data_IF_792763503473
#
_entry.id   IF_792763503473
#
_cell.length_a   1.000
_cell.length_b   1.000
_cell.length_c   1.000
_cell.angle_alpha   90.00
_cell.angle_beta   90.00
_cell.angle_gamma   90.00
#
_symmetry.space_group_name_H-M   'P 1'
#
loop_
_entity.id
_entity.type
_entity.pdbx_description
1 polymer ?
#
# COMPACT_ATOMS: atom_id res chain seq x y z
N UNK A 1 35.49 14.97 -108.88
CA UNK A 1 34.32 15.58 -107.52
C UNK A 1 34.56 15.31 -106.66
N UNK A 2 35.39 15.35 -105.65
CA UNK A 2 35.75 14.25 -104.13
C UNK A 2 35.17 15.80 -103.34
N UNK A 3 34.06 15.18 -102.46
CA UNK A 3 33.71 15.87 -101.08
C UNK A 3 34.21 15.36 -99.79
N UNK A 4 34.83 16.75 -99.43
CA UNK A 4 35.73 16.16 -98.01
C UNK A 4 34.50 16.81 -96.90
N UNK A 5 34.28 15.78 -95.90
CA UNK A 5 33.34 15.85 -95.02
C UNK A 5 34.17 16.21 -93.59
N UNK A 6 34.17 17.40 -93.00
CA UNK A 6 34.87 17.89 -92.10
C UNK A 6 33.86 17.56 -90.54
N UNK A 7 34.55 16.49 -90.03
CA UNK A 7 34.06 16.22 -88.65
C UNK A 7 34.06 17.30 -87.15
N UNK A 8 33.18 18.26 -87.09
CA UNK A 8 33.35 18.60 -85.69
C UNK A 8 33.34 17.92 -84.63
N UNK A 9 34.22 17.52 -83.77
CA UNK A 9 34.09 17.05 -82.30
C UNK A 9 33.93 17.97 -81.49
N UNK A 10 32.57 18.14 -80.93
CA UNK A 10 32.25 19.43 -80.13
C UNK A 10 32.65 18.36 -78.66
N UNK A 11 33.42 19.12 -77.79
CA UNK A 11 34.19 18.42 -76.52
C UNK A 11 32.76 18.97 -75.43
N UNK A 12 31.86 18.20 -74.97
CA UNK A 12 31.22 18.74 -74.07
C UNK A 12 32.17 18.44 -72.87
N UNK A 13 32.24 19.77 -72.34
CA UNK A 13 32.81 20.22 -70.97
C UNK A 13 31.83 20.40 -69.93
N UNK A 14 31.79 18.96 -69.25
CA UNK A 14 30.75 18.81 -67.88
C UNK A 14 31.36 19.87 -67.10
N UNK A 15 29.99 20.66 -66.56
CA UNK A 15 30.23 21.91 -65.44
C UNK A 15 30.77 20.80 -64.11
N UNK A 16 31.82 21.95 -63.35
CA UNK A 16 32.32 21.92 -62.16
C UNK A 16 30.97 21.16 -61.34
N UNK A 17 31.20 20.28 -60.80
CA UNK A 17 30.10 19.53 -59.80
C UNK A 17 30.42 20.31 -58.36
N UNK A 18 29.32 21.41 -58.16
CA UNK A 18 29.29 22.19 -56.83
C UNK A 18 29.34 21.29 -55.95
N UNK A 19 30.51 21.27 -54.97
CA UNK A 19 30.34 20.72 -53.71
C UNK A 19 29.11 21.13 -53.56
N UNK A 20 28.54 20.16 -52.24
CA UNK A 20 27.26 20.71 -52.01
C UNK A 20 27.40 21.49 -50.72
N UNK A 21 26.70 22.60 -50.18
CA UNK A 21 27.17 23.23 -49.08
C UNK A 21 27.51 22.27 -47.47
N UNK A 22 28.37 22.94 -47.17
CA UNK A 22 28.66 22.05 -45.73
C UNK A 22 27.54 21.86 -44.76
N UNK A 23 26.57 21.13 -44.36
CA UNK A 23 25.57 21.40 -43.53
C UNK A 23 26.03 21.95 -42.24
N UNK A 24 24.51 22.79 -41.80
CA UNK A 24 24.28 22.98 -40.29
C UNK A 24 24.26 21.40 -39.91
N UNK A 25 24.89 21.39 -38.63
CA UNK A 25 24.13 20.66 -37.23
C UNK A 25 24.34 21.11 -36.36
N UNK A 26 23.05 21.03 -35.43
CA UNK A 26 23.15 20.93 -33.78
C UNK A 26 24.25 20.33 -33.34
N UNK A 27 25.23 20.75 -32.68
CA UNK A 27 25.71 19.78 -31.88
C UNK A 27 25.37 20.17 -30.20
N UNK A 28 25.55 19.50 -29.25
CA UNK A 28 25.16 19.51 -27.83
C UNK A 28 26.63 18.69 -27.26
N UNK A 29 26.71 19.23 -26.26
CA UNK A 29 27.78 18.42 -25.16
C UNK A 29 27.35 16.95 -24.28
N UNK A 30 27.62 15.72 -24.37
CA UNK A 30 27.20 14.91 -23.64
C UNK A 30 27.82 15.87 -21.95
N UNK A 31 26.47 15.59 -21.06
CA UNK A 31 26.78 15.79 -19.69
C UNK A 31 27.03 14.66 -18.65
N UNK A 32 27.72 14.90 -17.69
CA UNK A 32 27.44 13.70 -16.62
C UNK A 32 26.46 14.04 -15.69
N UNK A 33 25.32 13.60 -15.19
CA UNK A 33 24.36 13.45 -13.93
C UNK A 33 24.55 12.45 -13.27
N UNK A 34 23.95 12.57 -11.63
CA UNK A 34 23.82 11.58 -10.97
C UNK A 34 22.07 11.62 -10.93
N UNK A 35 21.90 10.68 -11.68
CA UNK A 35 20.27 10.07 -11.69
C UNK A 35 19.62 9.34 -11.20
N UNK A 36 18.67 9.15 -10.56
CA UNK A 36 17.71 8.73 -9.80
C UNK A 36 16.76 7.36 -10.76
N UNK A 37 17.37 6.19 -10.92
CA UNK A 37 16.10 5.01 -11.48
C UNK A 37 15.13 4.51 -10.86
N UNK A 38 14.09 4.83 -11.35
CA UNK A 38 12.51 4.64 -11.11
C UNK A 38 12.27 2.75 -11.08
N UNK A 39 11.93 2.38 -10.34
CA UNK A 39 10.83 1.17 -10.70
C UNK A 39 9.80 1.49 -9.84
N UNK A 40 8.77 0.78 -10.96
CA UNK A 40 7.42 0.92 -10.54
C UNK A 40 6.64 -0.26 -10.07
N UNK A 41 6.10 -0.64 -9.10
CA UNK A 41 5.41 -1.81 -8.70
C UNK A 41 4.00 -1.98 -8.33
N UNK A 42 3.21 -3.02 -8.80
CA UNK A 42 1.68 -2.90 -8.45
C UNK A 42 1.89 -3.56 -7.13
N UNK A 43 0.44 -2.57 -6.67
CA UNK A 43 0.43 -3.03 -4.88
C UNK A 43 -1.38 -2.80 -5.00
N UNK A 44 -2.11 -3.89 -4.37
CA UNK A 44 -3.30 -3.48 -3.47
C UNK A 44 -3.17 -2.60 -2.06
N UNK A 45 -4.52 -1.46 -2.19
CA UNK A 45 -4.57 -1.00 -0.39
C UNK A 45 -5.28 -2.34 0.28
N UNK A 46 -5.03 -1.94 1.11
CA UNK A 46 -5.80 -2.65 2.58
C UNK A 46 -6.10 -1.89 3.74
N UNK A 47 -7.11 -1.91 4.33
CA UNK A 47 -7.41 -1.01 5.79
C UNK A 47 -6.94 -1.36 6.79
N UNK A 48 -6.37 -0.51 7.54
CA UNK A 48 -5.32 -0.56 8.50
C UNK A 48 -6.28 -1.85 9.75
N UNK A 49 -7.12 -2.11 9.83
CA UNK A 49 -8.04 -3.12 10.31
C UNK A 49 -8.76 -3.23 9.27
N UNK A 50 -9.55 -4.30 8.88
CA UNK A 50 -11.22 -5.11 8.61
C UNK A 50 -11.59 -5.96 9.47
N UNK A 51 -12.44 -5.88 10.14
CA UNK A 51 -13.07 -6.59 11.17
C UNK A 51 -14.26 -6.90 10.42
N UNK A 52 -14.60 -8.15 10.86
CA UNK A 52 -15.63 -8.83 10.12
C UNK A 52 -16.57 -9.21 11.75
N UNK A 53 -18.05 -7.98 11.22
CA UNK A 53 -19.33 -8.30 12.22
C UNK A 53 -19.94 -9.49 12.12
N UNK A 54 -20.06 -10.60 13.31
CA UNK A 54 -20.74 -11.88 13.41
C UNK A 54 -21.64 -12.11 14.67
N UNK A 55 -22.00 -12.71 14.34
CA UNK A 55 -23.62 -12.89 15.46
C UNK A 55 -22.28 -13.77 16.53
N UNK A 56 -22.66 -13.91 18.05
CA UNK A 56 -22.82 -14.85 18.73
C UNK A 56 -23.75 -15.54 19.29
N UNK A 57 -24.98 -15.41 18.71
CA UNK A 57 -26.43 -15.93 19.27
C UNK A 57 -27.36 -16.17 17.80
N UNK A 58 -28.01 -17.17 17.96
CA UNK A 58 -28.97 -17.68 17.18
C UNK A 58 -30.63 -16.79 17.11
N UNK A 59 -30.86 -16.49 16.24
CA UNK A 59 -32.32 -15.48 15.70
C UNK A 59 -32.54 -14.60 14.55
N UNK A 60 -33.82 -14.06 14.63
CA UNK A 60 -33.68 -13.41 13.43
C UNK A 60 -33.53 -12.09 13.96
N UNK A 61 -32.91 -11.52 12.89
CA UNK A 61 -32.84 -9.54 12.68
C UNK A 61 -33.67 -8.84 12.57
N UNK A 62 -33.74 -8.27 13.76
CA UNK A 62 -35.03 -7.37 14.38
C UNK A 62 -34.73 -5.79 13.66
N UNK A 63 -33.60 -5.48 14.05
CA UNK A 63 -33.03 -4.41 13.68
C UNK A 63 -31.72 -3.91 12.93
N UNK A 64 -31.54 -3.32 12.00
CA UNK A 64 -30.21 -2.24 11.54
C UNK A 64 -29.94 -0.58 11.68
N UNK A 65 -29.08 -0.53 12.10
CA UNK A 65 -29.18 0.86 12.95
C UNK A 65 -28.20 1.52 12.55
N UNK A 66 -27.67 1.36 11.33
CA UNK A 66 -26.46 2.02 10.42
C UNK A 66 -27.03 2.42 9.04
N UNK A 67 -26.10 3.18 8.11
CA UNK A 67 -26.68 3.04 7.23
C UNK A 67 -25.17 2.84 5.94
N UNK A 68 -25.16 1.98 5.12
CA UNK A 68 -24.03 1.19 4.80
C UNK A 68 -23.25 2.38 3.90
N UNK A 69 -22.00 1.96 3.96
CA UNK A 69 -21.16 3.07 3.31
C UNK A 69 -20.62 4.32 4.16
N UNK A 70 -21.60 4.44 5.56
CA UNK A 70 -21.19 5.35 6.17
C UNK A 70 -19.86 5.31 7.46
N UNK A 71 -19.45 6.23 8.18
CA UNK A 71 -18.92 6.06 9.23
C UNK A 71 -19.39 5.52 10.53
N UNK A 72 -18.89 4.38 11.48
CA UNK A 72 -19.34 4.33 12.48
C UNK A 72 -18.21 4.19 13.42
N UNK A 73 -18.61 4.48 14.52
CA UNK A 73 -17.96 4.61 15.81
C UNK A 73 -17.84 3.55 16.88
N UNK A 74 -16.80 2.87 17.14
CA UNK A 74 -16.43 1.62 18.29
C UNK A 74 -17.70 1.71 18.97
N UNK A 75 -18.39 0.56 19.37
CA UNK A 75 -19.14 0.53 20.35
C UNK A 75 -21.31 1.11 20.19
N UNK A 76 -20.50 1.77 18.98
CA UNK A 76 -22.17 1.65 18.13
C UNK A 76 -23.15 0.86 17.73
N UNK A 77 -24.03 0.66 18.02
CA UNK A 77 -25.54 -0.22 17.96
C UNK A 77 -25.47 -0.90 16.40
N UNK A 78 -24.96 -1.70 16.01
CA UNK A 78 -25.31 -2.05 14.31
C UNK A 78 -26.46 -3.16 14.35
N UNK A 79 -26.48 -3.96 14.89
CA UNK A 79 -27.68 -5.19 14.43
C UNK A 79 -28.10 -5.47 16.14
N UNK A 80 -29.49 -5.74 16.14
CA UNK A 80 -30.57 -6.57 16.58
C UNK A 80 -30.62 -7.96 16.41
N UNK A 81 -30.96 -8.50 17.07
CA UNK A 81 -31.25 -10.20 17.00
C UNK A 81 -32.24 -10.53 18.39
N UNK A 82 -33.11 -11.09 17.88
CA UNK A 82 -33.81 -11.25 19.12
C UNK A 82 -34.00 -12.92 19.49
N UNK A 83 -33.32 -13.20 20.62
CA UNK A 83 -33.06 -14.70 21.08
C UNK A 83 -34.53 -14.66 22.43
N UNK A 84 -35.05 -15.28 22.13
CA UNK A 84 -36.03 -15.55 23.24
C UNK A 84 -35.66 -16.33 24.62
N UNK A 85 -34.51 -17.68 24.59
CA UNK A 85 -33.93 -18.52 25.11
C UNK A 85 -33.09 -17.50 25.35
N UNK A 86 -32.69 -16.67 25.46
CA UNK A 86 -31.24 -15.95 26.29
C UNK A 86 -31.71 -15.08 27.21
N UNK A 87 -33.11 -14.52 26.88
CA UNK A 87 -34.09 -13.51 27.53
C UNK A 87 -34.71 -14.09 28.63
N UNK A 88 -34.98 -15.39 28.08
CA UNK A 88 -36.12 -16.12 29.29
C UNK A 88 -35.11 -17.14 30.28
N UNK A 89 -33.92 -17.19 29.81
CA UNK A 89 -32.41 -17.44 30.95
C UNK A 89 -32.21 -16.69 31.68
N UNK A 90 -32.01 -15.45 31.03
CA UNK A 90 -31.96 -13.92 32.14
C UNK A 90 -32.38 -13.81 33.28
N UNK A 91 -33.79 -14.30 32.95
CA UNK A 91 -35.27 -13.80 33.74
C UNK A 91 -34.79 -14.78 35.09
N UNK A 92 -34.75 -16.26 34.66
CA UNK A 92 -34.56 -17.49 35.92
C UNK A 92 -33.64 -16.97 35.95
N UNK A 93 -32.00 -16.50 35.79
CA UNK A 93 -31.38 -16.08 36.78
C UNK A 93 -31.68 -15.00 37.92
N UNK A 94 -32.30 -14.30 37.13
CA UNK A 94 -32.86 -12.73 37.95
C UNK A 94 -33.60 -13.51 39.47
N UNK A 95 -34.72 -14.45 39.00
CA UNK A 95 -35.48 -15.11 39.81
C UNK A 95 -34.98 -15.37 40.75
N UNK A 96 -33.82 -16.59 40.79
CA UNK A 96 -32.85 -17.46 41.10
C UNK A 96 -32.51 -16.62 42.57
N UNK A 97 -31.47 -15.28 42.10
CA UNK A 97 -30.69 -14.72 42.34
C UNK A 97 -31.63 -13.92 43.74
N UNK A 98 -32.72 -13.33 43.53
CA UNK A 98 -34.06 -12.70 44.32
C UNK A 98 -34.21 -14.13 45.58
N UNK A 99 -34.43 -15.27 45.17
CA UNK A 99 -35.17 -16.40 46.18
C UNK A 99 -33.54 -16.24 46.60
N UNK A 100 -32.30 -16.64 46.76
CA UNK A 100 -30.91 -16.46 47.47
C UNK A 100 -30.64 -15.18 48.36
N UNK A 101 -31.80 -13.87 47.97
CA UNK A 101 -31.23 -13.17 48.84
C UNK A 101 -32.30 -12.81 50.16
N UNK A 102 -33.54 -13.12 49.67
CA UNK A 102 -34.89 -13.43 50.83
C UNK A 102 -33.72 -14.33 52.05
N UNK A 103 -33.09 -15.28 51.20
CA UNK A 103 -33.11 -16.64 52.12
C UNK A 103 -32.03 -16.17 52.81
N UNK A 104 -30.97 -15.66 52.72
CA UNK A 104 -30.35 -14.36 53.26
C UNK A 104 -30.68 -13.36 54.36
N UNK A 105 -31.36 -12.87 54.06
CA UNK A 105 -32.39 -11.90 55.07
C UNK A 105 -32.93 -12.62 55.97
N UNK A 106 -33.70 -13.80 55.94
CA UNK A 106 -33.55 -14.98 56.83
C UNK A 106 -32.44 -15.31 57.51
N UNK A 107 -31.31 -16.30 57.09
CA UNK A 107 -30.43 -16.69 57.94
C UNK A 107 -29.38 -15.60 58.90
N UNK A 108 -29.82 -14.43 58.37
CA UNK A 108 -28.78 -13.10 58.51
C UNK A 108 -29.98 -12.69 59.40
N UNK A 109 -31.03 -12.31 59.96
CA UNK A 109 -32.05 -12.45 60.80
C UNK A 109 -32.12 -13.31 62.13
N UNK A 110 -31.84 -14.63 61.92
CA UNK A 110 -31.69 -16.00 62.60
C UNK A 110 -30.13 -15.52 63.44
N UNK A 111 -29.26 -15.39 62.49
CA UNK A 111 -27.86 -15.00 63.02
C UNK A 111 -27.19 -13.73 64.40
N UNK A 112 -28.14 -12.54 63.77
CA UNK A 112 -28.15 -11.38 64.27
C UNK A 112 -29.25 -11.55 65.37
N UNK A 113 -30.06 -12.65 65.87
CA UNK A 113 -31.05 -12.88 67.05
C UNK A 113 -30.45 -13.83 68.19
N UNK A 114 -29.69 -14.90 67.34
CA UNK A 114 -29.10 -15.56 68.25
C UNK A 114 -27.55 -14.79 69.25
N UNK A 115 -26.50 -14.16 68.24
CA UNK A 115 -25.77 -13.83 68.56
C UNK A 115 -25.66 -13.02 69.53
N UNK A 116 -26.49 -12.29 70.62
CA UNK A 116 -26.68 -11.53 71.52
C UNK A 116 -26.91 -12.73 72.53
N UNK A 117 -27.68 -13.13 72.46
CA UNK A 117 -28.31 -14.44 73.11
C UNK A 117 -27.14 -15.74 73.93
N UNK A 118 -26.15 -15.96 73.10
CA UNK A 118 -25.26 -16.42 73.38
C UNK A 118 -24.13 -15.73 74.30
N UNK A 119 -24.10 -14.62 73.45
CA UNK A 119 -23.09 -13.86 74.85
C UNK A 119 -23.29 -13.39 76.12
N UNK A 120 -25.19 -13.64 76.70
CA UNK A 120 -25.59 -13.64 77.58
C UNK A 120 -25.83 -14.94 78.37
N UNK A 121 -24.88 -15.91 77.67
CA UNK A 121 -25.19 -17.51 77.88
C UNK A 121 -26.09 -17.99 78.00
N UNK A 122 -27.14 -17.42 77.47
CA UNK A 122 -28.80 -17.97 77.49
C UNK A 122 -28.93 -19.13 75.99
N UNK A 123 -27.59 -19.20 75.58
CA UNK A 123 -27.91 -20.04 74.09
C UNK A 123 -26.44 -21.03 74.18
N UNK A 124 -26.18 -21.90 73.75
CA UNK A 124 -24.89 -22.94 73.29
C UNK A 124 -23.99 -21.86 72.44
N UNK A 125 -23.13 -22.19 72.45
CA UNK A 125 -21.56 -21.42 71.62
C UNK A 125 -22.04 -22.53 70.17
N UNK A 126 -22.51 -23.72 70.34
CA UNK A 126 -22.83 -24.28 68.79
C UNK A 126 -23.91 -24.25 68.44
N UNK A 127 -25.03 -23.34 68.93
CA UNK A 127 -26.11 -22.67 68.02
C UNK A 127 -25.77 -21.64 67.58
N UNK A 128 -24.73 -21.01 68.13
CA UNK A 128 -24.54 -19.19 67.07
C UNK A 128 -23.09 -20.19 66.13
N UNK A 129 -21.98 -20.89 66.29
CA UNK A 129 -21.80 -21.19 65.05
C UNK A 129 -22.69 -21.98 64.20
N UNK A 130 -23.57 -22.86 64.23
CA UNK A 130 -24.46 -23.51 63.55
C UNK A 130 -25.40 -22.25 62.76
N UNK A 131 -25.43 -20.90 63.42
CA UNK A 131 -26.22 -19.76 62.58
C UNK A 131 -25.31 -18.99 61.56
N UNK A 132 -23.94 -18.90 62.20
CA UNK A 132 -22.78 -18.18 61.62
C UNK A 132 -22.68 -19.06 60.24
N UNK A 133 -22.46 -20.07 60.60
CA UNK A 133 -22.12 -21.25 59.30
C UNK A 133 -23.19 -21.14 58.24
N UNK A 134 -24.92 -21.14 58.92
CA UNK A 134 -25.70 -20.74 57.68
C UNK A 134 -26.01 -19.93 57.23
N UNK A 135 -25.38 -18.48 57.92
CA UNK A 135 -25.11 -17.38 57.56
C UNK A 135 -24.27 -16.89 56.22
N UNK A 136 -22.94 -17.44 56.52
CA UNK A 136 -22.05 -17.29 55.59
C UNK A 136 -22.19 -18.12 54.14
N UNK A 137 -22.69 -19.76 54.51
CA UNK A 137 -23.33 -20.38 53.82
C UNK A 137 -24.43 -20.03 52.80
N UNK A 138 -25.26 -19.41 53.13
CA UNK A 138 -26.49 -18.22 52.60
C UNK A 138 -25.98 -17.11 51.79
N UNK A 139 -24.79 -16.21 52.44
CA UNK A 139 -23.85 -15.23 51.77
C UNK A 139 -23.33 -15.62 50.43
N UNK A 140 -22.61 -17.14 50.49
CA UNK A 140 -21.92 -17.53 49.32
C UNK A 140 -22.97 -18.25 48.27
N UNK A 141 -24.08 -18.62 48.52
CA UNK A 141 -25.35 -18.77 47.84
C UNK A 141 -25.40 -17.64 46.63
N UNK A 142 -25.92 -16.51 47.91
CA UNK A 142 -26.23 -15.32 46.58
C UNK A 142 -25.36 -14.95 46.10
N UNK A 143 -23.59 -14.90 46.07
CA UNK A 143 -22.68 -14.79 45.23
C UNK A 143 -22.66 -15.86 44.20
N UNK A 144 -22.84 -16.78 44.61
CA UNK A 144 -22.81 -17.86 43.29
C UNK A 144 -24.38 -17.36 42.31
N UNK A 145 -25.72 -17.06 42.86
CA UNK A 145 -26.45 -16.56 42.27
C UNK A 145 -26.43 -15.36 41.26
N UNK A 146 -25.48 -14.88 41.72
CA UNK A 146 -25.25 -13.41 41.40
C UNK A 146 -24.04 -13.51 40.12
N UNK A 147 -23.31 -14.37 40.42
CA UNK A 147 -22.16 -14.74 38.89
C UNK A 147 -23.34 -15.45 38.20
N UNK A 148 -23.94 -15.59 37.91
CA UNK A 148 -25.13 -16.97 37.32
C UNK A 148 -26.32 -15.86 36.57
N UNK A 149 -26.06 -14.38 37.39
CA UNK A 149 -27.09 -13.46 36.59
C UNK A 149 -26.38 -13.13 35.46
N UNK A 150 -25.08 -12.49 36.02
CA UNK A 150 -24.03 -11.88 35.49
C UNK A 150 -23.33 -12.58 33.91
N UNK A 151 -23.15 -13.82 33.69
CA UNK A 151 -23.45 -14.45 32.78
C UNK A 151 -24.34 -14.40 31.57
N UNK A 152 -25.71 -14.78 32.37
CA UNK A 152 -27.05 -14.24 31.69
C UNK A 152 -26.57 -13.30 30.95
N UNK A 153 -26.48 -12.31 31.55
CA UNK A 153 -26.30 -10.77 31.28
C UNK A 153 -25.70 -10.39 29.84
N UNK A 154 -24.39 -11.27 29.71
CA UNK A 154 -23.32 -11.22 29.22
C UNK A 154 -23.81 -11.67 27.74
N UNK A 155 -24.78 -13.29 27.97
CA UNK A 155 -25.39 -14.29 26.86
C UNK A 155 -26.30 -12.61 25.94
N UNK A 156 -27.28 -11.99 27.09
CA UNK A 156 -28.27 -11.02 26.48
C UNK A 156 -27.46 -9.72 25.65
N UNK A 157 -26.19 -9.34 25.93
CA UNK A 157 -25.45 -8.05 25.73
C UNK A 157 -24.75 -8.52 24.73
N UNK A 158 -25.17 -10.49 23.77
CA UNK A 158 -24.58 -10.67 22.33
C UNK A 158 -25.94 -10.25 21.53
N UNK A 159 -27.09 -10.56 22.05
CA UNK A 159 -28.35 -9.62 20.91
C UNK A 159 -27.97 -8.43 20.34
N UNK A 160 -27.16 -7.91 21.06
CA UNK A 160 -26.81 -5.93 20.65
C UNK A 160 -25.81 -6.62 19.67
N UNK A 161 -25.33 -6.35 19.08
CA UNK A 161 -24.40 -6.14 18.10
C UNK A 161 -23.13 -5.03 17.73
N UNK A 162 -22.26 -4.96 18.50
CA UNK A 162 -21.63 -3.41 18.14
C UNK A 162 -20.72 -3.30 17.69
N UNK A 163 -20.69 -2.12 16.85
CA UNK A 163 -19.21 -1.77 15.96
C UNK A 163 -17.93 -2.47 16.79
N UNK A 164 -16.59 -3.14 16.62
CA UNK A 164 -15.55 -3.21 17.22
C UNK A 164 -14.48 -2.27 17.71
N UNK A 165 -14.81 -1.75 16.32
CA UNK A 165 -13.84 -0.23 16.08
C UNK A 165 -14.52 0.44 15.56
N UNK A 166 -13.75 1.65 15.52
CA UNK A 166 -14.31 3.39 14.47
C UNK A 166 -13.59 2.94 12.69
N UNK A 167 -14.74 2.83 12.11
CA UNK A 167 -14.54 2.69 10.68
C UNK A 167 -15.91 2.94 9.84
N UNK A 168 -15.38 2.89 8.43
CA UNK A 168 -16.28 2.53 7.25
C UNK A 168 -16.78 1.04 7.14
N UNK A 169 -18.36 1.36 7.55
CA UNK A 169 -19.54 0.12 7.42
C UNK A 169 -19.77 -0.12 6.12
N UNK A 170 -19.56 -2.11 5.47
CA UNK A 170 -19.56 -2.36 4.46
C UNK A 170 -21.31 -2.29 3.94
N UNK A 171 -21.11 -3.52 2.77
CA UNK A 171 -22.50 -3.54 2.66
C UNK A 171 -23.21 -4.25 3.88
N UNK A 172 -24.41 -4.42 4.08
CA UNK A 172 -25.41 -5.34 4.70
C UNK A 172 -25.31 -6.89 3.81
N UNK A 173 -24.70 -7.75 4.44
CA UNK A 173 -25.30 -9.27 4.05
C UNK A 173 -26.38 -9.96 4.44
N UNK A 174 -27.15 -9.06 5.15
CA UNK A 174 -28.72 -9.26 6.00
C UNK A 174 -29.49 -8.60 5.77
N UNK A 175 -31.01 -8.98 5.90
CA UNK A 175 -32.11 -8.28 6.31
C UNK A 175 -32.68 -8.33 7.38
N UNK A 176 -33.11 -7.31 7.53
CA UNK A 176 -34.69 -7.60 8.68
C UNK A 176 -35.51 -8.48 8.44
N UNK A 177 -35.59 -9.52 9.49
CA UNK A 177 -36.19 -10.55 9.38
C UNK A 177 -35.33 -11.99 9.02
N UNK A 178 -34.12 -11.99 8.66
CA UNK A 178 -33.15 -12.47 8.25
C UNK A 178 -32.67 -13.57 9.71
N UNK A 179 -32.73 -14.96 9.50
CA UNK A 179 -32.62 -15.91 10.73
C UNK A 179 -31.30 -15.97 10.59
N UNK A 180 -30.34 -15.62 11.32
CA UNK A 180 -28.52 -15.61 11.63
C UNK A 180 -28.26 -16.87 13.22
N UNK A 181 -26.80 -17.56 13.22
CA UNK A 181 -26.54 -18.78 14.01
C UNK A 181 -25.18 -18.27 14.11
N UNK A 182 -25.17 -18.48 15.25
CA UNK A 182 -23.52 -18.49 15.61
C UNK A 182 -22.14 -19.27 14.46
N UNK A 183 -21.51 -19.07 13.83
CA UNK A 183 -20.52 -19.63 13.06
C UNK A 183 -21.25 -19.09 11.79
N UNK A 184 -22.36 -18.97 11.55
CA UNK A 184 -22.59 -17.77 9.95
C UNK A 184 -21.47 -16.87 9.48
N UNK A 185 -22.06 -17.18 8.26
CA UNK A 185 -21.38 -15.60 7.78
C UNK A 185 -21.21 -14.60 8.25
N UNK A 186 -20.19 -13.55 8.09
CA UNK A 186 -20.14 -12.43 8.25
C UNK A 186 -20.78 -11.69 8.03
N UNK A 187 -22.05 -10.32 9.11
CA UNK A 187 -23.06 -10.08 8.61
C UNK A 187 -22.44 -8.54 8.02
N UNK A 188 -21.81 -8.43 8.11
CA UNK A 188 -20.76 -7.08 7.39
C UNK A 188 -19.21 -7.30 7.84
N UNK A 189 -18.74 -6.44 7.44
CA UNK A 189 -17.38 -5.67 7.63
C UNK A 189 -16.97 -4.28 8.17
N UNK A 190 -16.26 -3.94 8.74
CA UNK A 190 -15.81 -2.59 9.41
C UNK A 190 -14.97 -2.39 8.99
N UNK A 191 -14.34 -1.42 8.13
CA UNK A 191 -12.91 -1.07 8.08
C UNK A 191 -12.21 0.35 8.50
N UNK A 192 -11.63 -0.31 9.13
CA UNK A 192 -10.68 1.02 9.81
C UNK A 192 -10.65 2.30 9.04
N UNK A 193 -10.84 3.04 9.56
CA UNK A 193 -10.26 4.74 8.87
C UNK A 193 -9.17 5.08 9.34
N UNK A 194 -8.33 5.67 8.47
CA UNK A 194 -7.28 5.91 8.79
C UNK A 194 -6.02 5.67 7.93
N UNK A 195 -5.34 5.00 8.51
CA UNK A 195 -4.08 4.86 7.62
C UNK A 195 -3.67 3.64 6.57
N UNK A 196 -3.69 3.69 5.54
CA UNK A 196 -3.95 2.16 4.73
C UNK A 196 -2.61 1.84 4.25
N UNK A 197 -2.89 0.29 4.14
CA UNK A 197 -1.62 -0.78 3.90
C UNK A 197 -1.57 -0.39 2.53
N UNK A 198 -0.57 -0.99 1.67
CA UNK A 198 -0.41 -1.02 0.43
C UNK A 198 1.02 -2.16 0.24
N UNK A 199 0.20 -2.98 0.08
CA UNK A 199 1.02 -4.45 -0.13
C UNK A 199 0.86 -4.91 -1.50
N UNK A 200 2.71 -5.01 -1.63
CA UNK A 200 2.91 -5.43 -3.31
C UNK A 200 3.76 -6.42 -3.24
N UNK A 201 4.42 -6.91 -4.46
CA UNK A 201 5.47 -7.80 -4.47
C UNK A 201 6.72 -7.55 -5.29
N UNK A 202 7.73 -7.68 -4.86
CA UNK A 202 9.23 -7.25 -5.33
C UNK A 202 9.82 -8.68 -5.90
N UNK A 203 10.83 -8.36 -6.87
CA UNK A 203 11.23 -9.74 -6.94
C UNK A 203 12.74 -10.11 -6.52
N UNK A 204 13.43 -11.64 -5.72
CA UNK A 204 14.41 -11.65 -5.27
C UNK A 204 15.81 -10.57 -5.91
N UNK A 205 15.76 -10.35 -6.89
CA UNK A 205 16.47 -9.72 -7.44
C UNK A 205 17.06 -8.02 -7.12
N UNK A 206 15.53 -7.48 -7.15
CA UNK A 206 15.39 -6.26 -6.84
C UNK A 206 15.80 -5.98 -5.21
N UNK A 207 15.42 -7.45 -4.25
CA UNK A 207 15.23 -7.06 -3.17
C UNK A 207 16.89 -7.69 -2.70
N UNK A 208 17.28 -8.16 -3.37
CA UNK A 208 19.16 -8.27 -3.21
C UNK A 208 19.64 -6.92 -3.48
N UNK A 209 19.46 -6.24 -4.28
CA UNK A 209 19.90 -4.90 -4.50
C UNK A 209 19.49 -3.94 -3.94
N UNK A 210 18.28 -3.78 -3.29
CA UNK A 210 17.97 -3.00 -1.94
C UNK A 210 18.53 -3.06 -0.73
N UNK A 211 19.27 -4.58 -0.63
CA UNK A 211 19.83 -4.92 0.63
C UNK A 211 21.36 -4.25 0.46
N UNK A 212 21.91 -4.90 -0.62
CA UNK A 212 23.31 -3.60 -0.55
C UNK A 212 23.07 -2.31 -0.69
N UNK A 213 21.86 -1.06 -1.20
CA UNK A 213 21.85 0.04 -1.44
C UNK A 213 21.84 0.32 0.60
N UNK A 214 20.95 -0.07 1.14
CA UNK A 214 20.66 -0.49 2.79
C UNK A 214 21.31 -0.69 3.95
N UNK A 215 22.57 -1.06 3.29
CA UNK A 215 23.56 -1.68 4.05
C UNK A 215 24.41 -0.45 4.14
N UNK A 216 24.82 0.92 3.35
CA UNK A 216 25.43 2.20 3.44
C UNK A 216 24.60 3.27 3.98
N UNK A 217 23.15 2.52 4.13
CA UNK A 217 22.47 3.88 4.49
C UNK A 217 22.05 3.94 6.14
N UNK A 218 21.89 5.35 6.27
CA UNK A 218 21.53 5.68 7.56
C UNK A 218 20.37 4.56 8.27
N UNK A 219 20.02 3.93 8.91
CA UNK A 219 19.12 3.08 9.81
C UNK A 219 17.44 3.71 10.21
N UNK A 220 17.70 4.62 10.18
CA UNK A 220 16.53 5.58 11.17
C UNK A 220 16.05 6.50 9.40
N UNK A 221 16.63 6.49 8.44
CA UNK A 221 15.99 7.31 7.44
C UNK A 221 14.77 6.43 6.71
N UNK A 222 13.29 6.82 7.15
CA UNK A 222 12.72 6.49 6.17
C UNK A 222 12.48 6.12 4.84
N UNK A 223 11.99 5.00 3.96
CA UNK A 223 12.04 4.50 2.75
C UNK A 223 10.79 5.28 2.88
N UNK A 224 10.68 6.38 1.72
CA UNK A 224 9.64 6.83 1.32
C UNK A 224 8.95 6.40 0.02
N UNK A 225 7.93 5.91 -0.72
CA UNK A 225 7.70 5.57 -1.60
C UNK A 225 6.09 6.42 -2.28
N UNK A 226 6.54 6.93 -3.15
CA UNK A 226 5.30 7.89 -4.11
C UNK A 226 4.61 6.72 -4.63
N UNK A 227 3.03 7.07 -4.08
CA UNK A 227 1.73 6.60 -4.59
C UNK A 227 1.20 7.11 -5.78
N UNK A 228 0.88 5.77 -6.82
CA UNK A 228 0.42 6.36 -8.23
C UNK A 228 -0.80 5.55 -7.99
N UNK A 229 -1.93 6.56 -8.51
CA UNK A 229 -3.23 6.21 -8.47
C UNK A 229 -3.44 5.73 -9.55
N UNK A 230 -4.70 4.79 -10.15
CA UNK A 230 -4.82 4.21 -11.61
C UNK A 230 -5.21 5.23 -12.31
N UNK A 231 -5.45 6.63 -12.49
CA UNK A 231 -5.87 7.39 -12.88
C UNK A 231 -4.67 8.39 -13.11
N UNK A 232 -2.93 7.69 -12.73
CA UNK A 232 -1.99 8.55 -13.23
C UNK A 232 -1.58 9.60 -12.14
N UNK A 233 -2.38 9.70 -11.26
CA UNK A 233 -1.61 11.02 -10.07
C UNK A 233 -1.42 10.51 -8.95
N UNK A 234 -0.50 11.05 -9.25
CA UNK A 234 0.36 11.11 -7.79
C UNK A 234 -0.01 11.31 -6.35
N UNK A 235 -0.33 10.69 -5.30
CA UNK A 235 -0.82 10.68 -4.05
C UNK A 235 0.30 12.22 -3.33
N UNK A 236 -0.18 13.16 -3.08
CA UNK A 236 0.53 14.21 -2.48
C UNK A 236 1.09 13.85 -0.83
N UNK A 237 0.65 12.18 -0.42
CA UNK A 237 0.83 11.75 1.09
C UNK A 237 2.01 10.88 0.38
N UNK A 238 3.45 10.16 0.68
CA UNK A 238 4.01 9.37 0.21
C UNK A 238 3.75 8.48 1.44
N UNK A 239 4.23 6.80 1.40
CA UNK A 239 4.09 5.65 1.73
C UNK A 239 5.43 5.75 2.22
N UNK A 240 5.06 5.23 3.68
CA UNK A 240 6.34 4.62 4.04
C UNK A 240 6.32 2.50 4.07
N UNK A 241 8.08 2.58 4.01
CA UNK A 241 8.07 1.11 4.01
C UNK A 241 7.90 0.51 5.85
N UNK A 242 6.75 -0.04 6.02
CA UNK A 242 6.33 -0.92 6.93
C UNK A 242 7.32 -2.21 7.46
N UNK A 243 6.86 -2.86 6.87
CA UNK A 243 8.07 -4.43 6.38
C UNK A 243 8.03 -4.92 4.99
N UNK A 244 9.04 -6.01 5.41
CA UNK A 244 8.94 -7.33 4.07
C UNK A 244 8.77 -8.48 4.88
N UNK A 245 8.12 -9.36 4.25
CA UNK A 245 7.96 -10.83 4.28
C UNK A 245 8.95 -11.34 4.63
N UNK A 246 9.02 -12.30 6.44
CA UNK A 246 9.98 -13.50 6.04
C UNK A 246 10.45 -14.40 4.93
N UNK A 247 9.77 -14.64 4.28
CA UNK A 247 9.74 -15.76 3.39
C UNK A 247 9.85 -15.20 1.82
N UNK A 248 10.02 -15.49 0.62
CA UNK A 248 9.97 -15.53 -0.41
C UNK A 248 8.85 -16.46 -0.96
N UNK A 249 7.68 -15.90 -1.51
CA UNK A 249 6.79 -16.88 -2.65
C UNK A 249 7.47 -17.86 -3.23
N UNK A 250 7.57 -19.73 -2.94
CA UNK A 250 8.09 -20.04 -3.66
C UNK A 250 7.63 -20.85 -5.33
N UNK A 251 5.95 -20.42 -5.16
CA UNK A 251 5.72 -19.88 -6.91
C UNK A 251 5.93 -18.68 -7.79
N UNK A 252 6.53 -17.69 -7.43
CA UNK A 252 7.29 -16.57 -7.85
C UNK A 252 8.43 -16.22 -8.22
N UNK A 253 8.68 -16.88 -6.99
CA UNK A 253 10.76 -15.63 -6.58
C UNK A 253 10.17 -14.73 -5.83
N UNK A 254 9.19 -13.80 -5.80
CA UNK A 254 8.98 -12.86 -4.86
C UNK A 254 8.76 -12.85 -3.60
N UNK A 255 8.94 -11.88 -2.98
CA UNK A 255 9.05 -11.45 -1.59
C UNK A 255 7.34 -9.93 -1.42
N UNK A 256 6.61 -10.27 -0.63
CA UNK A 256 5.83 -9.56 -0.14
C UNK A 256 6.70 -8.88 0.67
N UNK A 257 5.72 -6.93 0.37
CA UNK A 257 6.50 -5.79 1.27
C UNK A 257 4.81 -5.05 1.22
N UNK A 258 4.90 -4.28 2.62
CA UNK A 258 4.16 -3.35 3.01
C UNK A 258 4.55 -2.07 3.14
N UNK A 259 3.79 -1.31 2.75
CA UNK A 259 3.94 -0.06 3.21
C UNK A 259 2.43 0.96 3.79
N UNK A 260 2.99 2.03 4.77
CA UNK A 260 1.76 2.24 5.44
C UNK A 260 1.57 3.71 4.72
N UNK A 261 0.72 4.18 4.35
CA UNK A 261 0.60 5.58 3.91
C UNK A 261 -1.05 6.29 4.71
N UNK A 262 -0.64 7.73 5.22
CA UNK A 262 -1.46 8.47 5.90
C UNK A 262 -2.75 8.50 4.64
N UNK A 263 -4.22 8.21 5.27
CA UNK A 263 -5.19 8.50 4.55
C UNK A 263 -6.61 9.29 5.21
N UNK A 264 -6.07 10.38 5.56
CA UNK A 264 -6.44 11.63 5.94
C UNK A 264 -7.70 11.87 5.23
N UNK A 265 -7.97 12.19 4.25
CA UNK A 265 -8.83 12.64 3.12
C UNK A 265 -9.97 11.54 2.93
N UNK A 266 -9.33 10.01 3.11
CA UNK A 266 -10.73 9.02 3.16
C UNK A 266 -10.63 8.92 1.29
N UNK A 267 -9.36 9.29 0.39
CA UNK A 267 -9.24 8.91 -0.60
C UNK A 267 -9.35 7.41 -1.43
N UNK A 268 -8.35 6.88 -0.39
CA UNK A 268 -8.16 5.58 -0.42
C UNK A 268 -8.86 4.48 0.13
N UNK A 269 -9.09 4.01 -0.68
CA UNK A 269 -10.52 2.50 -0.36
C UNK A 269 -9.81 1.23 -0.13
N UNK A 270 -10.06 0.35 0.65
CA UNK A 270 -9.11 -0.94 0.69
C UNK A 270 -9.92 -2.00 -0.84
N UNK A 271 -8.89 -2.32 -1.27
CA UNK A 271 -9.29 -3.21 -2.36
C UNK A 271 -8.69 -1.94 -3.75
N UNK A 272 -8.29 -1.18 -3.62
CA UNK A 272 -7.62 -0.20 -4.67
C UNK A 272 -6.40 -1.03 -5.67
N UNK A 273 -6.43 -0.96 -6.46
CA UNK A 273 -4.82 -1.12 -7.47
C UNK A 273 -3.66 0.03 -7.35
N UNK A 274 -2.93 0.38 -6.71
CA UNK A 274 -1.96 1.38 -6.97
C UNK A 274 -0.58 0.85 -7.57
N UNK A 275 -0.09 2.06 -7.87
CA UNK A 275 1.49 1.92 -8.34
C UNK A 275 2.51 2.59 -7.06
N UNK A 276 3.11 1.84 -6.76
CA UNK A 276 3.97 1.78 -6.15
C UNK A 276 5.79 2.16 -6.28
N UNK A 277 6.04 3.47 -6.36
CA UNK A 277 7.19 4.32 -7.62
C UNK A 277 8.33 4.31 -6.46
N UNK A 278 9.80 3.73 -6.20
CA UNK A 278 10.69 3.85 -5.34
C UNK A 278 11.69 3.66 -6.59
N UNK A 279 13.03 4.60 -6.03
CA UNK A 279 14.24 4.55 -6.24
C UNK A 279 14.81 3.19 -6.18
N UNK A 280 15.34 2.56 -7.81
CA UNK A 280 15.84 1.33 -7.81
C UNK A 280 17.26 1.32 -7.37
N UNK A 281 17.69 2.39 -8.13
CA UNK A 281 19.26 2.55 -8.21
C UNK A 281 19.73 4.08 -8.38
N UNK A 282 20.70 5.01 -7.81
CA UNK A 282 21.17 5.81 -7.73
C UNK A 282 22.64 5.30 -9.02
N UNK A 283 22.17 6.21 -10.65
CA UNK A 283 23.87 6.05 -11.10
C UNK A 283 24.53 7.45 -11.26
N UNK A 284 25.51 7.40 -10.36
CA UNK A 284 26.16 8.64 -10.09
C UNK A 284 27.02 8.52 -11.48
N UNK A 285 27.68 9.92 -11.76
CA UNK A 285 28.27 9.76 -13.21
C UNK A 285 27.64 9.53 -14.40
N UNK A 286 26.55 9.20 -14.40
CA UNK A 286 25.73 8.46 -15.73
C UNK A 286 25.89 10.00 -17.11
N UNK A 287 26.49 9.49 -17.83
CA UNK A 287 26.73 10.35 -19.44
C UNK A 287 24.91 10.15 -19.84
N UNK A 288 24.71 11.36 -19.89
CA UNK A 288 23.48 11.09 -20.98
C UNK A 288 23.28 12.15 -22.09
N UNK A 289 22.38 11.51 -22.90
CA UNK A 289 22.52 12.30 -24.25
C UNK A 289 20.40 12.27 -24.82
N UNK A 290 20.15 13.21 -25.55
CA UNK A 290 18.60 13.28 -26.12
C UNK A 290 18.23 11.71 -26.91
N UNK A 291 17.56 11.36 -26.88
CA UNK A 291 17.41 10.37 -27.47
C UNK A 291 17.25 10.61 -28.92
N UNK A 292 17.04 11.72 -29.67
CA UNK A 292 17.65 12.08 -31.18
C UNK A 292 18.97 11.73 -31.72
N UNK A 293 19.86 11.62 -30.71
CA UNK A 293 21.08 11.62 -30.71
C UNK A 293 22.09 10.39 -30.87
N UNK A 294 21.16 9.73 -30.45
CA UNK A 294 21.07 8.53 -30.70
C UNK A 294 20.57 7.27 -31.68
N UNK A 295 21.11 7.20 -32.46
CA UNK A 295 20.61 6.16 -33.50
C UNK A 295 20.66 4.63 -33.67
N UNK A 296 19.97 4.10 -34.05
CA UNK A 296 19.66 2.08 -33.88
C UNK A 296 19.59 2.27 -35.60
N UNK A 297 20.62 1.25 -35.92
CA UNK A 297 21.15 0.41 -37.32
C UNK A 297 20.96 -0.77 -37.16
N UNK A 298 19.67 -1.78 -37.30
CA UNK A 298 20.09 -2.91 -37.10
C UNK A 298 19.90 -3.48 -35.33
N UNK A 299 20.76 -3.81 -35.07
CA UNK A 299 21.31 -4.04 -33.40
C UNK A 299 21.84 -3.25 -33.11
N UNK A 300 22.27 -2.01 -33.44
CA UNK A 300 23.80 -1.66 -33.17
C UNK A 300 23.09 -0.02 -32.84
N UNK A 301 23.41 0.37 -31.79
CA UNK A 301 23.32 1.90 -31.46
C UNK A 301 24.63 2.48 -31.78
N UNK A 302 24.66 3.81 -31.96
CA UNK A 302 25.87 4.59 -32.62
C UNK A 302 25.38 6.12 -32.20
N UNK A 303 26.12 7.57 -31.80
CA UNK A 303 26.23 8.56 -31.70
C UNK A 303 27.07 9.03 -32.44
N UNK A 304 26.95 10.08 -33.35
CA UNK A 304 27.70 10.95 -34.32
C UNK A 304 28.67 11.48 -33.35
N UNK A 305 30.13 11.71 -33.17
CA UNK A 305 30.61 13.13 -32.51
C UNK A 305 31.45 13.61 -33.49
N UNK A 306 31.24 14.60 -32.83
CA UNK A 306 32.27 15.64 -33.67
C UNK A 306 33.65 15.87 -33.39
N UNK A 307 34.30 15.26 -33.98
CA UNK A 307 35.74 15.93 -33.78
C UNK A 307 36.18 17.06 -33.63
N UNK A 308 37.72 17.47 -33.56
CA UNK A 308 38.05 19.00 -33.25
C UNK A 308 38.43 19.43 -35.00
N UNK A 309 38.18 19.19 -36.04
CA UNK A 309 38.43 19.38 -37.09
C UNK A 309 36.85 19.53 -38.03
N UNK A 310 36.03 19.22 -36.85
CA UNK A 310 34.17 19.75 -37.41
C UNK A 310 34.02 18.24 -38.49
N UNK A 311 35.02 17.05 -38.37
CA UNK A 311 34.14 16.04 -39.22
C UNK A 311 33.43 15.04 -37.86
N UNK A 312 32.42 14.28 -38.77
CA UNK A 312 32.07 13.79 -37.87
C UNK A 312 31.87 12.55 -38.11
N UNK A 313 32.09 11.65 -37.19
CA UNK A 313 32.45 10.12 -36.59
C UNK A 313 31.25 9.03 -35.66
N UNK A 314 31.26 7.99 -36.71
CA UNK A 314 30.41 7.42 -36.12
C UNK A 314 30.65 6.40 -34.92
N UNK A 315 30.20 6.78 -33.98
CA UNK A 315 30.97 5.74 -32.75
C UNK A 315 29.69 4.91 -32.18
N UNK A 316 30.15 3.47 -32.21
CA UNK A 316 29.34 2.71 -31.38
C UNK A 316 29.16 3.02 -29.71
N UNK A 317 28.02 2.60 -29.42
CA UNK A 317 27.47 2.93 -28.05
C UNK A 317 26.82 1.90 -27.33
N UNK A 318 26.57 1.91 -26.00
CA UNK A 318 25.71 0.82 -25.10
C UNK A 318 25.02 1.85 -24.58
N UNK A 319 23.41 1.42 -24.98
CA UNK A 319 22.93 2.32 -24.55
C UNK A 319 22.26 1.66 -22.79
N UNK A 320 21.79 2.48 -21.86
CA UNK A 320 21.44 1.98 -20.69
C UNK A 320 19.56 2.19 -20.81
N UNK A 321 19.68 2.88 -19.62
CA UNK A 321 18.22 3.39 -19.00
C UNK A 321 17.48 4.02 -20.10
N UNK A 322 16.17 4.80 -20.30
CA UNK A 322 15.73 5.69 -20.60
C UNK A 322 15.60 6.32 -19.74
N UNK A 323 16.05 7.42 -19.97
CA UNK A 323 15.24 8.44 -18.70
C UNK A 323 14.71 10.06 -19.09
N UNK A 324 13.24 9.89 -19.07
CA UNK A 324 12.22 10.76 -19.80
C UNK A 324 12.24 10.79 -21.18
N UNK A 325 13.29 11.66 -22.08
CA UNK A 325 13.49 11.94 -22.99
C UNK A 325 14.46 11.98 -23.65
N UNK A 326 15.86 11.09 -22.80
CA UNK A 326 17.31 11.24 -23.11
C UNK A 326 17.31 9.52 -22.65
N UNK A 327 18.81 8.96 -23.42
CA UNK A 327 19.16 7.91 -22.64
C UNK A 327 20.39 7.90 -22.16
N UNK A 328 20.75 6.99 -21.13
CA UNK A 328 21.66 6.92 -20.43
C UNK A 328 22.72 6.10 -21.38
N UNK A 329 23.96 6.69 -21.31
CA UNK A 329 24.91 6.01 -22.29
C UNK A 329 26.13 5.27 -20.74
N UNK A 330 25.84 3.81 -21.48
CA UNK A 330 26.63 2.19 -20.22
C UNK A 330 28.17 3.31 -20.69
N UNK A 331 28.26 2.81 -22.13
CA UNK A 331 29.95 2.70 -22.61
C UNK A 331 29.49 3.17 -24.09
N UNK A 332 30.85 3.58 -24.29
CA UNK A 332 31.05 4.59 -26.01
C UNK A 332 31.13 5.72 -26.06
N UNK A 333 30.61 6.66 -25.06
CA UNK A 333 30.82 8.07 -24.96
C UNK A 333 31.39 8.89 -23.40
N UNK A 334 32.04 9.48 -23.62
CA UNK A 334 32.39 10.42 -22.54
C UNK A 334 31.94 12.05 -22.22
N UNK A 335 32.33 12.01 -20.95
CA UNK A 335 31.77 13.83 -20.77
C UNK A 335 32.09 14.49 -21.27
N UNK A 336 32.06 15.46 -21.93
CA UNK A 336 32.63 17.01 -22.48
C UNK A 336 32.66 16.50 -23.78
N UNK A 337 32.81 15.64 -24.49
CA UNK A 337 32.65 15.35 -26.08
C UNK A 337 31.04 15.56 -26.55
N UNK A 338 31.38 16.25 -27.91
CA UNK A 338 30.51 17.22 -28.86
C UNK A 338 29.26 15.77 -29.82
N UNK A 339 28.70 15.65 -29.16
CA UNK A 339 27.25 14.68 -29.80
C UNK A 339 26.34 15.51 -30.61
N UNK A 340 26.45 15.45 -32.46
CA UNK A 340 25.84 15.65 -33.13
C UNK A 340 24.11 15.37 -32.69
N UNK A 341 23.20 16.07 -33.23
CA UNK A 341 22.05 16.18 -33.30
C UNK A 341 21.38 15.57 -34.79
N UNK A 342 21.54 14.43 -34.74
CA UNK A 342 21.75 13.85 -36.79
C UNK A 342 19.80 13.71 -36.79
N UNK A 343 19.17 13.56 -36.01
CA UNK A 343 17.76 13.66 -36.22
C UNK A 343 17.28 12.52 -37.37
N UNK A 344 16.51 13.15 -38.41
CA UNK A 344 16.15 11.93 -39.58
C UNK A 344 17.16 12.84 -40.78
N UNK A 345 17.81 13.46 -40.32
CA UNK A 345 19.02 13.95 -41.83
C UNK A 345 20.32 12.80 -42.01
N UNK A 346 20.35 12.67 -43.53
CA UNK A 346 21.06 11.67 -43.93
C UNK A 346 22.72 12.14 -43.47
N UNK A 347 23.38 12.37 -42.83
CA UNK A 347 24.57 12.88 -42.95
C UNK A 347 25.67 11.49 -42.61
N UNK A 348 26.32 11.77 -43.27
CA UNK A 348 26.94 10.63 -44.00
C UNK A 348 28.70 10.76 -42.90
N UNK A 349 29.14 9.67 -42.48
CA UNK A 349 30.12 10.08 -41.59
C UNK A 349 31.38 10.22 -42.71
N UNK A 350 32.18 11.32 -41.43
CA UNK A 350 33.47 11.28 -42.75
C UNK A 350 33.27 12.57 -43.58
N UNK A 351 32.13 13.49 -42.97
CA UNK A 351 32.06 14.67 -43.94
C UNK A 351 32.14 15.99 -42.64
N UNK A 352 32.92 17.08 -43.26
CA UNK A 352 32.64 17.91 -42.31
C UNK A 352 31.72 18.64 -42.33
N UNK A 353 31.00 19.04 -41.21
CA UNK A 353 29.80 20.25 -40.55
C UNK A 353 29.85 21.68 -40.37
N UNK A 354 29.27 22.58 -40.05
CA UNK A 354 29.24 23.84 -39.18
C UNK A 354 28.38 23.39 -37.99
N UNK A 355 29.02 22.84 -37.17
CA UNK A 355 28.72 22.47 -35.52
C UNK A 355 28.15 24.08 -35.14
N UNK A 356 26.72 24.14 -34.88
CA UNK A 356 25.97 25.03 -34.20
C UNK A 356 25.19 24.06 -32.88
N UNK A 357 26.11 25.30 -31.74
CA UNK A 357 25.70 24.98 -30.22
C UNK A 357 24.37 24.77 -29.82
N UNK A 358 23.74 23.90 -29.25
CA UNK A 358 22.53 23.70 -28.95
C UNK A 358 22.99 23.67 -27.51
N UNK A 359 21.99 24.53 -26.71
CA UNK A 359 21.60 24.85 -25.50
C UNK A 359 21.28 23.65 -24.59
N UNK A 360 21.24 22.41 -24.23
CA UNK A 360 20.15 21.68 -23.95
C UNK A 360 20.10 21.41 -22.54
N UNK A 361 19.42 21.46 -21.60
CA UNK A 361 19.25 20.68 -20.04
C UNK A 361 18.48 19.94 -20.34
N UNK A 362 19.11 19.09 -19.04
CA UNK A 362 18.24 17.97 -18.43
C UNK A 362 17.18 18.34 -17.80
N UNK A 363 16.12 18.29 -17.87
CA UNK A 363 14.60 18.52 -17.55
C UNK A 363 14.29 16.92 -16.46
N UNK A 364 14.58 17.46 -14.91
CA UNK A 364 14.32 16.26 -13.99
C UNK A 364 13.12 16.61 -13.84
N UNK A 365 11.96 16.92 -14.19
CA UNK A 365 10.40 16.58 -13.82
C UNK A 365 10.02 16.09 -14.99
N UNK A 366 10.65 15.40 -16.04
CA UNK A 366 10.46 14.59 -17.10
C UNK A 366 10.50 13.35 -16.52
N UNK A 367 11.01 12.83 -15.41
CA UNK A 367 11.45 11.22 -14.83
C UNK A 367 9.71 10.97 -14.07
N UNK A 368 9.02 11.89 -14.53
CA UNK A 368 7.32 11.32 -14.08
C UNK A 368 6.91 10.51 -14.53
#
# INVERSE_FOLDING_TARGET
MTATLCLFLSACSAPPKKEPPVPEVQVLEAVTRSIPVFIEYIGETYGQADVEIITRVDGPITGIHFQEGQPVKAGQLLYTVDDPIVLNARQAALAQLTAQEVMLVKTKADYDRVLPLAQMNALSMRDLDASRAAYEAQKAAVSAAQAGLSNADVQVSYTRILAPISGVIGLSRVQVGDFVSKGSQPLNVVSATGDIRIRFSISETDYLKYREQTATRDKNSPIELEVILSDGKVLPQKAKFDFADRALDGGTGSLLVQAVVENTSGFLRPGQFVRVKTVSEQLNDAVIVPQQAVRQLQTIYQVMIVDENNVLTARKVIPGQRVGSNWVIKEGLKAGEKVAMVGNAIIQPGKPIIPVPMQWSYDSTLTR
#
